data_IF_908445576589
#
_entry.id   IF_908445576589
#
_cell.length_a   1.000
_cell.length_b   1.000
_cell.length_c   1.000
_cell.angle_alpha   90.00
_cell.angle_beta   90.00
_cell.angle_gamma   90.00
#
_symmetry.space_group_name_H-M   'P 1'
#
loop_
_entity.id
_entity.type
_entity.pdbx_description
1 polymer ?
#
# COMPACT_ATOMS: atom_id res chain seq x y z
N UNK A 1 -13.82 -33.38 2.04
CA UNK A 1 -12.35 -33.74 1.05
C UNK A 1 -13.04 -32.86 -0.23
N UNK A 2 -12.71 -32.19 -0.44
CA UNK A 2 -12.96 -31.83 -1.87
C UNK A 2 -12.08 -31.28 -2.49
N UNK A 3 -11.50 -32.28 -3.69
CA UNK A 3 -10.93 -32.49 -4.31
C UNK A 3 -10.52 -31.53 -5.34
N UNK A 4 -9.10 -30.38 -5.68
CA UNK A 4 -9.00 -29.29 -6.53
C UNK A 4 -8.96 -30.12 -8.18
N UNK A 5 -10.20 -30.21 -8.87
CA UNK A 5 -10.02 -30.30 -10.37
C UNK A 5 -11.84 -29.91 -11.06
N UNK A 6 -11.39 -28.99 -11.60
CA UNK A 6 -12.92 -28.91 -12.62
C UNK A 6 -13.54 -27.47 -11.79
N UNK A 7 -13.03 -26.38 -12.00
CA UNK A 7 -12.67 -24.98 -12.33
C UNK A 7 -12.08 -24.48 -13.08
N UNK A 8 -12.86 -24.79 -14.48
CA UNK A 8 -12.70 -24.37 -15.55
C UNK A 8 -13.53 -23.72 -16.49
N UNK A 9 -14.00 -22.48 -16.00
CA UNK A 9 -15.35 -21.69 -16.45
C UNK A 9 -15.24 -20.17 -16.33
N UNK A 10 -14.21 -19.70 -17.44
CA UNK A 10 -14.88 -18.18 -17.54
C UNK A 10 -14.53 -17.06 -16.99
N UNK A 11 -13.43 -16.12 -17.10
CA UNK A 11 -13.12 -15.47 -16.88
C UNK A 11 -13.64 -14.03 -15.70
N UNK A 12 -14.21 -14.64 -14.64
CA UNK A 12 -14.33 -13.81 -13.38
C UNK A 12 -13.56 -13.65 -12.24
N UNK A 13 -13.88 -12.25 -12.39
CA UNK A 13 -12.37 -11.89 -11.34
C UNK A 13 -12.88 -12.49 -10.37
N UNK A 14 -12.10 -13.34 -9.57
CA UNK A 14 -12.19 -13.61 -7.80
C UNK A 14 -12.20 -12.49 -7.00
N UNK A 15 -13.85 -11.94 -6.41
CA UNK A 15 -13.40 -11.06 -5.63
C UNK A 15 -13.64 -11.85 -4.01
N UNK A 16 -12.46 -12.06 -3.34
CA UNK A 16 -12.43 -12.63 -2.07
C UNK A 16 -12.07 -11.49 -0.90
N UNK A 17 -12.50 -12.07 0.47
CA UNK A 17 -11.77 -11.09 1.70
C UNK A 17 -10.27 -11.75 2.02
N UNK A 18 -9.74 -10.67 2.50
CA UNK A 18 -8.41 -10.86 2.58
C UNK A 18 -8.03 -10.17 4.15
N UNK A 19 -7.31 -11.23 4.69
CA UNK A 19 -6.98 -10.86 5.92
C UNK A 19 -7.85 -10.30 7.08
N UNK A 20 -7.42 -9.05 8.14
CA UNK A 20 -9.05 -8.26 8.77
C UNK A 20 -9.22 -7.68 8.01
N UNK A 21 -9.27 -7.52 6.45
CA UNK A 21 -9.80 -6.41 5.51
C UNK A 21 -11.39 -6.79 5.22
N UNK A 22 -12.75 -6.05 5.94
CA UNK A 22 -14.12 -6.81 5.74
C UNK A 22 -14.36 -6.66 4.01
N UNK A 23 -14.12 -5.82 3.84
CA UNK A 23 -14.22 -5.33 2.46
C UNK A 23 -13.62 -6.71 1.12
N UNK A 24 -14.15 -6.34 -0.17
CA UNK A 24 -13.57 -7.34 -1.08
C UNK A 24 -12.83 -7.08 -2.01
N UNK A 25 -11.56 -7.89 -2.03
CA UNK A 25 -10.53 -7.38 -3.24
C UNK A 25 -9.94 -8.36 -4.54
N UNK A 26 -9.89 -7.86 -5.44
CA UNK A 26 -9.62 -8.34 -6.52
C UNK A 26 -8.43 -9.74 -6.15
N UNK A 27 -8.71 -10.56 -6.42
CA UNK A 27 -7.37 -11.91 -5.68
C UNK A 27 -6.93 -11.38 -7.05
N UNK A 28 -4.90 -11.28 -7.08
CA UNK A 28 -4.19 -11.46 -8.23
C UNK A 28 -3.98 -12.96 -8.58
N UNK A 29 -4.02 -13.53 -9.44
CA UNK A 29 -3.63 -15.09 -9.78
C UNK A 29 -2.09 -15.49 -9.28
N UNK A 30 -1.80 -16.92 -9.83
CA UNK A 30 -0.58 -16.91 -9.12
C UNK A 30 0.23 -18.05 -10.08
N UNK A 31 -0.05 -17.59 -11.24
CA UNK A 31 0.71 -17.95 -12.32
C UNK A 31 1.91 -17.28 -12.41
N UNK A 32 2.91 -17.41 -13.93
CA UNK A 32 3.96 -17.30 -14.56
C UNK A 32 3.72 -16.05 -14.49
N UNK A 33 2.50 -15.12 -15.38
CA UNK A 33 2.33 -14.52 -15.93
C UNK A 33 1.57 -13.07 -14.94
N UNK A 34 1.30 -13.36 -13.74
CA UNK A 34 0.00 -12.82 -13.10
C UNK A 34 0.74 -11.16 -12.43
N UNK A 35 2.13 -11.25 -12.79
CA UNK A 35 2.44 -9.63 -12.16
C UNK A 35 2.44 -8.92 -13.73
N UNK A 36 2.48 -9.20 -14.69
CA UNK A 36 2.77 -9.04 -15.89
C UNK A 36 0.90 -8.41 -16.44
N UNK A 37 0.21 -9.23 -15.99
CA UNK A 37 -1.41 -9.20 -16.66
C UNK A 37 -1.89 -8.02 -15.51
N UNK A 38 -1.41 -7.75 -14.46
CA UNK A 38 -1.93 -7.06 -13.31
C UNK A 38 -1.69 -5.46 -13.56
N UNK A 39 -0.17 -5.66 -13.83
CA UNK A 39 0.41 -4.36 -14.70
C UNK A 39 -0.01 -3.68 -16.10
N UNK A 40 -0.51 -4.65 -17.01
CA UNK A 40 -1.12 -4.42 -18.25
C UNK A 40 -2.20 -3.55 -17.90
N UNK A 41 -3.42 -4.21 -16.94
CA UNK A 41 -4.15 -4.31 -16.80
C UNK A 41 -4.72 -3.10 -16.12
N UNK A 42 -4.13 -2.55 -14.97
CA UNK A 42 -3.37 -1.37 -14.32
C UNK A 42 -3.28 -0.12 -15.28
N UNK A 43 -2.22 -0.51 -16.09
CA UNK A 43 -1.84 0.68 -17.09
C UNK A 43 -3.18 0.98 -18.64
N UNK A 44 -3.80 -0.14 -18.79
CA UNK A 44 -4.87 -0.11 -19.81
C UNK A 44 -6.29 0.31 -19.44
N UNK A 45 -6.92 0.19 -17.96
CA UNK A 45 -7.83 0.69 -17.44
C UNK A 45 -7.62 1.94 -16.81
N UNK A 46 -6.56 2.38 -15.72
CA UNK A 46 -6.57 3.38 -14.84
C UNK A 46 -5.62 4.86 -16.03
N UNK A 47 -5.03 4.57 -16.89
CA UNK A 47 -4.12 4.92 -17.79
C UNK A 47 -3.76 6.01 -16.80
N UNK A 48 -2.42 5.71 -16.33
CA UNK A 48 -1.91 6.72 -15.49
C UNK A 48 -1.15 7.80 -16.03
N UNK A 49 -0.82 7.60 -17.02
CA UNK A 49 0.32 8.07 -17.91
C UNK A 49 -0.59 9.78 -18.55
N UNK A 50 -1.69 9.32 -18.31
CA UNK A 50 -2.94 10.68 -18.83
C UNK A 50 -3.75 11.32 -18.24
N UNK A 51 -3.01 10.75 -16.44
CA UNK A 51 -3.75 11.46 -15.26
C UNK A 51 -3.11 12.37 -14.62
N UNK A 52 -3.44 13.62 -14.11
CA UNK A 52 -2.45 14.73 -13.68
C UNK A 52 -1.81 14.10 -12.76
N UNK A 53 -0.23 14.47 -12.44
CA UNK A 53 0.34 14.17 -10.94
C UNK A 53 0.09 15.23 -9.82
N UNK A 54 0.21 14.85 -8.68
CA UNK A 54 0.02 15.82 -7.59
C UNK A 54 -1.16 16.03 -7.53
N UNK A 55 -2.67 15.48 -7.46
CA UNK A 55 -3.94 16.20 -7.46
C UNK A 55 -4.26 16.32 -5.80
N UNK A 56 -3.94 15.71 -4.88
CA UNK A 56 -4.10 15.97 -3.49
C UNK A 56 -3.03 16.88 -2.54
N UNK A 57 -1.56 16.25 -3.10
CA UNK A 57 -0.49 17.03 -2.29
C UNK A 57 0.46 18.01 -3.46
N UNK A 58 0.45 18.99 -3.20
CA UNK A 58 1.72 20.58 -3.87
C UNK A 58 2.80 20.14 -3.22
N UNK A 59 3.93 19.26 -3.88
CA UNK A 59 5.41 19.42 -3.61
C UNK A 59 6.19 20.69 -3.49
N UNK A 60 5.60 21.76 -4.47
CA UNK A 60 6.46 22.73 -3.93
C UNK A 60 6.07 23.31 -2.70
N UNK A 61 4.84 23.32 -2.07
CA UNK A 61 4.13 23.93 -0.44
C UNK A 61 5.01 22.97 0.88
N UNK A 62 5.50 23.67 1.33
CA UNK A 62 6.01 24.01 2.71
C UNK A 62 4.46 23.22 3.42
N UNK A 63 3.65 23.23 3.26
CA UNK A 63 2.43 22.65 4.00
C UNK A 63 1.21 22.13 3.24
N UNK A 64 0.98 21.04 4.25
CA UNK A 64 0.00 20.31 3.45
C UNK A 64 -1.13 20.61 4.22
N UNK A 65 -2.29 20.97 4.85
CA UNK A 65 -3.79 20.83 5.17
C UNK A 65 -4.57 20.02 5.12
N UNK A 66 -4.55 18.86 5.71
CA UNK A 66 -5.72 17.64 5.69
C UNK A 66 -7.01 17.40 6.58
N UNK A 67 -7.92 17.17 6.40
CA UNK A 67 -8.48 16.74 7.56
C UNK A 67 -8.63 14.96 7.79
N UNK A 68 -8.84 15.10 9.01
CA UNK A 68 -8.45 12.97 9.21
C UNK A 68 -8.84 13.55 10.78
N UNK A 69 -10.29 12.11 10.62
CA UNK A 69 -11.04 11.82 11.97
C UNK A 69 -11.82 13.37 12.45
N UNK A 70 -11.65 14.01 11.42
CA UNK A 70 -12.67 15.38 12.35
C UNK A 70 -11.68 16.21 12.53
N UNK A 71 -10.32 15.93 12.39
CA UNK A 71 -9.50 16.81 12.90
C UNK A 71 -8.66 18.01 11.65
N UNK A 72 -8.12 19.08 11.75
CA UNK A 72 -7.68 19.44 10.31
C UNK A 72 -6.40 19.34 11.32
N UNK A 73 -5.56 18.33 10.25
CA UNK A 73 -3.71 18.27 10.62
C UNK A 73 -3.66 19.10 9.62
N UNK A 74 -2.33 19.69 9.61
CA UNK A 74 -0.70 20.46 8.95
C UNK A 74 -0.03 19.54 8.96
N UNK A 75 0.81 19.38 7.57
CA UNK A 75 2.01 18.62 7.53
C UNK A 75 2.92 19.29 6.92
N UNK A 76 4.40 19.68 7.49
CA UNK A 76 5.39 20.06 7.39
C UNK A 76 6.15 19.47 5.68
N UNK A 77 6.46 20.19 4.98
CA UNK A 77 7.26 19.98 4.01
C UNK A 77 8.27 20.15 3.42
N UNK A 78 9.32 19.58 3.27
CA UNK A 78 10.57 20.27 2.84
C UNK A 78 11.01 20.33 1.51
N UNK A 79 10.10 20.82 -0.13
CA UNK A 79 10.02 20.61 -1.12
C UNK A 79 11.60 20.98 -1.70
N UNK A 80 12.52 21.27 -0.69
CA UNK A 80 14.04 21.88 -1.41
C UNK A 80 15.20 20.39 -1.18
N UNK A 81 14.82 19.57 0.04
CA UNK A 81 15.26 18.72 0.10
C UNK A 81 15.17 17.35 -1.28
N UNK A 82 13.73 17.35 -1.79
CA UNK A 82 13.75 16.20 -2.86
C UNK A 82 14.71 16.44 -3.88
N UNK A 83 15.42 17.89 -4.55
CA UNK A 83 16.32 17.43 -5.33
C UNK A 83 18.04 16.83 -4.51
N UNK A 84 18.14 16.54 -3.65
CA UNK A 84 19.08 16.22 -2.75
C UNK A 84 19.33 14.38 -2.97
N UNK A 85 20.11 14.38 -4.06
CA UNK A 85 20.44 12.06 -4.25
C UNK A 85 20.08 11.66 -2.99
N UNK A 86 19.25 10.82 -2.77
CA UNK A 86 18.81 9.71 -1.98
C UNK A 86 17.87 10.26 -0.74
N UNK A 87 16.87 11.59 -1.00
CA UNK A 87 16.05 12.31 -0.18
C UNK A 87 14.60 12.25 -0.78
N UNK A 88 14.02 11.31 -0.30
CA UNK A 88 12.65 10.83 -1.03
C UNK A 88 11.08 11.05 0.07
N UNK A 89 11.75 10.87 1.14
CA UNK A 89 10.80 11.41 2.09
C UNK A 89 10.46 12.58 2.68
N UNK A 90 10.74 13.70 2.37
CA UNK A 90 11.13 15.23 2.06
C UNK A 90 9.78 15.74 1.92
N UNK A 91 8.98 15.06 1.35
CA UNK A 91 7.25 15.47 1.20
C UNK A 91 6.29 14.55 0.54
N UNK A 92 5.12 14.89 1.15
CA UNK A 92 3.98 14.27 0.59
C UNK A 92 3.66 13.45 -0.82
N UNK A 93 3.19 12.50 -0.92
CA UNK A 93 2.88 12.18 -1.86
C UNK A 93 1.42 11.56 -1.79
N UNK A 94 0.69 11.26 -3.25
CA UNK A 94 -1.00 11.37 -3.48
C UNK A 94 -1.19 10.07 -2.50
N UNK A 95 -0.46 9.16 -2.84
CA UNK A 95 -0.68 7.85 -2.09
C UNK A 95 -0.92 7.86 -0.93
N UNK A 96 -0.40 8.60 0.29
CA UNK A 96 -0.23 8.42 1.36
C UNK A 96 -1.32 9.22 1.85
N UNK A 97 -2.26 10.21 0.93
CA UNK A 97 -3.19 10.96 1.32
C UNK A 97 -4.18 9.93 0.86
N UNK A 98 -4.54 9.00 0.00
CA UNK A 98 -4.86 8.08 -0.34
C UNK A 98 -5.47 7.22 -0.02
N UNK A 99 -4.26 6.62 1.10
CA UNK A 99 -4.09 5.44 2.09
C UNK A 99 -4.92 5.71 2.87
N UNK A 100 -4.54 6.82 3.90
CA UNK A 100 -4.80 7.41 5.18
C UNK A 100 -6.78 8.01 5.09
N UNK A 101 -6.93 8.47 3.98
CA UNK A 101 -8.61 8.47 3.43
C UNK A 101 -9.21 7.29 3.26
N UNK A 102 -8.74 6.28 2.63
CA UNK A 102 -9.03 5.01 2.44
C UNK A 102 -9.00 4.42 3.58
N UNK A 103 -8.44 4.07 4.70
CA UNK A 103 -8.28 3.55 6.40
C UNK A 103 -9.49 4.31 6.87
N UNK A 104 -9.15 5.94 7.08
CA UNK A 104 -10.85 6.44 7.45
C UNK A 104 -11.99 5.82 6.97
N UNK A 105 -12.40 5.92 5.48
CA UNK A 105 -13.34 5.65 5.12
C UNK A 105 -13.79 3.93 5.33
N UNK A 106 -12.82 2.92 5.69
CA UNK A 106 -13.09 2.04 5.72
C UNK A 106 -13.37 1.70 7.22
N UNK A 107 -12.55 2.61 7.97
CA UNK A 107 -13.14 2.73 9.28
C UNK A 107 -14.47 2.64 9.44
N UNK A 108 -15.16 3.41 9.01
CA UNK A 108 -16.58 4.48 9.13
C UNK A 108 -17.25 3.33 8.65
N UNK A 109 -16.89 2.64 7.05
CA UNK A 109 -17.81 1.71 6.55
C UNK A 109 -18.15 0.61 7.25
N UNK A 110 -17.30 0.51 9.18
CA UNK A 110 -17.06 -0.90 9.45
C UNK A 110 -16.06 -2.18 8.57
N UNK A 111 -15.54 -1.90 7.87
CA UNK A 111 -14.96 -2.55 6.91
C UNK A 111 -13.20 -2.96 7.18
N UNK A 112 -13.09 -2.29 8.31
CA UNK A 112 -11.64 -2.07 9.13
C UNK A 112 -11.99 -1.72 10.57
N UNK A 113 -11.31 -2.69 11.43
CA UNK A 113 -10.94 -2.01 13.26
C UNK A 113 -9.35 -1.63 12.89
N UNK A 114 -9.08 -0.67 13.47
CA UNK A 114 -8.15 0.25 14.19
C UNK A 114 -8.02 0.13 15.32
N UNK A 115 -8.87 0.72 15.94
CA UNK A 115 -8.92 0.59 17.55
C UNK A 115 -8.29 -0.40 18.38
N UNK A 116 -7.59 -0.09 19.25
CA UNK A 116 -6.27 -1.18 19.70
C UNK A 116 -5.62 -1.99 19.17
N UNK A 117 -5.07 -1.83 17.83
CA UNK A 117 -4.41 -2.69 17.15
C UNK A 117 -2.91 -1.91 17.37
N UNK A 118 -1.79 -2.78 16.57
CA UNK A 118 -0.79 -2.39 16.61
C UNK A 118 -0.46 -2.38 15.14
N UNK A 119 -0.04 -1.31 14.76
CA UNK A 119 0.34 -0.72 13.47
C UNK A 119 1.38 -0.26 13.68
N UNK A 120 2.60 -0.75 12.32
CA UNK A 120 3.94 -0.19 11.57
C UNK A 120 4.06 0.59 10.65
N UNK A 121 4.18 1.58 10.43
CA UNK A 121 4.40 1.80 9.24
C UNK A 121 5.71 2.01 8.59
N UNK A 122 5.32 2.00 7.28
CA UNK A 122 6.83 1.56 6.32
C UNK A 122 7.31 3.03 5.34
N UNK A 123 8.50 3.19 5.64
CA UNK A 123 8.53 4.46 4.21
C UNK A 123 7.46 6.01 4.97
N UNK A 124 7.52 6.30 6.26
CA UNK A 124 6.58 6.85 6.81
C UNK A 124 6.71 8.92 6.00
N UNK A 125 8.30 9.16 5.74
CA UNK A 125 8.33 10.37 5.03
C UNK A 125 7.81 11.44 6.11
N UNK A 126 7.06 12.42 6.09
CA UNK A 126 6.67 13.41 6.77
C UNK A 126 5.53 13.20 8.08
N UNK A 127 5.51 11.52 7.98
CA UNK A 127 4.25 10.73 9.33
C UNK A 127 2.67 11.14 9.32
N UNK A 128 1.73 11.15 9.05
CA UNK A 128 0.74 11.65 9.66
C UNK A 128 0.26 11.09 10.92
N UNK A 129 -0.08 11.82 11.76
CA UNK A 129 -0.68 11.91 13.32
C UNK A 129 0.63 11.74 14.57
N UNK A 130 -0.34 11.11 15.28
CA UNK A 130 0.20 10.96 17.21
C UNK A 130 1.42 9.70 16.86
N UNK A 131 1.87 8.83 15.65
CA UNK A 131 2.61 7.88 16.02
C UNK A 131 3.71 8.21 16.58
N UNK A 132 3.90 6.86 17.13
CA UNK A 132 5.83 7.09 17.83
C UNK A 132 6.26 6.54 16.31
N UNK A 133 6.86 7.56 15.75
CA UNK A 133 8.05 7.51 14.54
C UNK A 133 9.33 6.45 14.69
N UNK A 134 9.79 5.76 14.35
CA UNK A 134 10.92 4.63 14.49
C UNK A 134 11.44 4.40 13.10
N UNK A 135 12.71 5.00 12.97
CA UNK A 135 13.46 4.53 12.37
C UNK A 135 13.43 2.95 11.57
N UNK A 136 13.40 3.01 10.28
CA UNK A 136 13.49 1.11 9.88
C UNK A 136 14.09 1.49 8.69
N UNK A 137 15.40 1.28 8.39
CA UNK A 137 15.98 0.58 7.43
C UNK A 137 15.79 -0.55 7.03
N UNK A 138 15.08 -0.69 5.80
CA UNK A 138 14.72 -2.05 4.85
C UNK A 138 15.83 -3.06 4.52
N UNK A 139 15.93 -4.19 4.98
CA UNK A 139 16.40 -5.24 4.76
C UNK A 139 17.30 -5.71 5.98
N UNK A 140 17.41 -4.74 6.97
CA UNK A 140 18.00 -4.73 8.23
C UNK A 140 17.23 -5.68 9.29
N UNK A 141 17.53 -6.08 9.79
CA UNK A 141 16.51 -7.10 11.32
C UNK A 141 15.84 -5.91 11.95
N UNK A 142 14.45 -5.95 11.93
CA UNK A 142 13.82 -5.12 12.40
C UNK A 142 14.06 -5.25 14.30
N UNK A 143 14.12 -4.41 14.84
CA UNK A 143 13.90 -4.56 16.56
C UNK A 143 12.98 -5.15 16.83
N UNK A 144 13.03 -6.19 18.02
CA UNK A 144 12.40 -6.98 18.49
C UNK A 144 11.32 -6.59 19.00
N UNK A 145 10.84 -5.23 19.28
CA UNK A 145 9.48 -4.83 20.25
C UNK A 145 8.77 -4.32 18.87
N UNK A 146 9.64 -4.60 17.36
CA UNK A 146 8.24 -4.36 16.30
C UNK A 146 7.58 -5.39 16.09
N UNK A 147 8.66 -6.62 16.57
CA UNK A 147 8.15 -7.89 16.03
C UNK A 147 7.62 -9.01 16.81
N UNK A 148 7.92 -8.53 18.45
CA UNK A 148 7.33 -8.88 19.12
C UNK A 148 6.25 -8.26 20.34
N UNK A 149 4.97 -8.69 20.32
CA UNK A 149 4.14 -9.29 19.12
C UNK A 149 4.08 -8.84 17.82
N UNK A 150 4.29 -9.43 16.62
CA UNK A 150 3.54 -9.11 15.41
C UNK A 150 2.75 -7.76 15.61
N UNK A 151 2.64 -6.76 14.07
CA UNK A 151 1.98 -6.01 14.19
C UNK A 151 0.21 -6.71 13.88
N UNK A 152 -0.82 -6.10 14.12
CA UNK A 152 -2.20 -6.23 13.15
C UNK A 152 -1.89 -5.71 11.94
N UNK A 153 -1.36 -4.69 12.01
CA UNK A 153 -1.18 -3.86 10.25
C UNK A 153 0.04 -3.37 10.26
N UNK A 154 0.67 -3.74 8.87
CA UNK A 154 1.65 -2.84 8.11
C UNK A 154 1.22 -2.22 7.41
N UNK A 155 1.20 -0.54 7.19
CA UNK A 155 1.17 0.45 6.29
C UNK A 155 2.44 0.40 5.63
N UNK A 156 2.21 0.83 4.60
CA UNK A 156 3.40 1.54 3.07
C UNK A 156 2.90 2.50 2.27
N UNK A 157 3.32 3.72 2.28
CA UNK A 157 3.01 4.43 0.83
C UNK A 157 3.90 4.82 0.37
N UNK A 158 3.86 4.31 -1.17
CA UNK A 158 5.30 4.94 -1.84
C UNK A 158 6.17 4.44 -1.61
N UNK A 159 6.09 2.83 -1.18
CA UNK A 159 7.19 2.22 -1.01
C UNK A 159 7.98 1.18 -2.10
N UNK A 160 6.89 1.33 -3.10
CA UNK A 160 7.55 0.77 -4.32
C UNK A 160 8.21 1.71 -5.00
N UNK A 161 9.25 1.90 -5.41
CA UNK A 161 10.19 2.84 -6.24
C UNK A 161 11.05 2.87 -6.46
N UNK A 162 12.03 1.94 -6.38
CA UNK A 162 13.37 1.31 -6.47
C UNK A 162 12.70 0.09 -6.75
N UNK A 163 14.11 -0.76 -8.20
CA UNK A 163 14.19 -1.40 -8.07
C UNK A 163 14.88 -2.32 -7.13
N UNK A 164 16.25 -1.60 -6.78
CA UNK A 164 17.29 -2.01 -5.79
C UNK A 164 16.58 -2.08 -4.74
N UNK A 165 15.54 -2.22 -3.61
CA UNK A 165 14.33 -1.74 -2.69
C UNK A 165 13.53 -3.08 -3.08
N UNK A 166 13.34 -3.62 -3.77
CA UNK A 166 12.17 -4.32 -3.94
C UNK A 166 12.66 -5.43 -2.90
N UNK A 167 13.48 -6.34 -3.19
CA UNK A 167 13.93 -7.53 -2.27
C UNK A 167 14.02 -7.03 -0.50
N UNK A 168 14.23 -6.28 -0.20
CA UNK A 168 14.37 -5.34 0.64
C UNK A 168 13.63 -5.44 1.76
N UNK A 169 12.31 -4.15 0.56
CA UNK A 169 11.20 -4.85 1.37
C UNK A 169 10.58 -5.72 1.44
N UNK A 170 10.51 -6.42 0.57
CA UNK A 170 10.11 -8.06 0.60
C UNK A 170 10.75 -8.68 1.73
N UNK A 171 12.29 -8.40 2.14
CA UNK A 171 12.16 -9.21 3.36
C UNK A 171 11.37 -8.72 4.62
N UNK A 172 11.96 -7.09 4.88
CA UNK A 172 11.37 -6.32 6.03
C UNK A 172 9.91 -6.58 6.28
N UNK A 173 8.84 -7.07 4.75
CA UNK A 173 7.79 -7.74 5.28
C UNK A 173 7.39 -9.06 5.62
N UNK A 174 8.05 -9.95 4.78
CA UNK A 174 8.16 -11.37 5.82
C UNK A 174 8.63 -11.35 7.40
N UNK A 175 9.68 -10.43 8.19
CA UNK A 175 10.01 -10.58 8.95
C UNK A 175 9.29 -9.97 10.30
N UNK A 176 8.35 -8.36 9.14
CA UNK A 176 7.33 -7.85 10.57
C UNK A 176 5.85 -8.96 10.67
N UNK A 177 5.76 -9.40 9.24
CA UNK A 177 4.32 -10.31 9.26
C UNK A 177 4.14 -11.84 10.13
N UNK A 178 3.36 -11.61 10.89
CA UNK A 178 2.83 -12.99 11.61
C UNK A 178 1.18 -13.43 10.94
N UNK A 179 0.86 -14.57 10.91
CA UNK A 179 0.26 -15.09 10.40
C UNK A 179 -1.36 -14.96 10.70
N UNK A 180 -1.65 -13.26 11.35
CA UNK A 180 -2.65 -12.71 11.55
C UNK A 180 -2.56 -11.31 11.13
N UNK A 181 -1.36 -10.82 10.34
CA UNK A 181 -0.77 -9.21 10.20
C UNK A 181 -1.65 -9.43 8.54
N UNK A 182 -1.81 -8.04 8.74
CA UNK A 182 -2.83 -7.43 7.57
C UNK A 182 -1.72 -6.30 6.75
N UNK A 183 -1.12 -6.49 5.47
CA UNK A 183 -0.79 -5.45 4.79
C UNK A 183 -1.38 -4.24 3.99
N UNK A 184 -1.24 -3.34 4.61
CA UNK A 184 -1.92 -2.02 3.41
C UNK A 184 -0.52 -1.56 2.73
N UNK A 185 -0.42 -1.53 0.97
CA UNK A 185 0.37 -0.75 0.29
C UNK A 185 -0.52 -0.05 -0.53
N UNK A 186 0.02 1.54 -0.66
CA UNK A 186 -0.83 2.20 -1.31
C UNK A 186 0.45 2.68 -2.35
N UNK A 187 0.50 2.85 -3.42
CA UNK A 187 1.63 3.25 -4.58
C UNK A 187 0.69 3.90 -6.16
N UNK A 188 1.62 4.99 -5.99
CA UNK A 188 1.78 5.60 -7.24
C UNK A 188 1.98 4.81 -8.45
N UNK A 189 1.65 4.86 -9.66
CA UNK A 189 1.78 3.91 -11.17
C UNK A 189 2.34 4.48 -11.67
N UNK A 190 3.97 4.91 -11.36
CA UNK A 190 4.78 5.41 -12.47
C UNK A 190 5.80 4.51 -12.93
N UNK A 191 5.86 3.61 -12.92
CA UNK A 191 6.60 2.64 -13.82
C UNK A 191 5.82 1.43 -13.22
N UNK A 192 5.69 0.75 -14.54
CA UNK A 192 5.63 -0.85 -14.32
C UNK A 192 6.49 -1.84 -14.63
N UNK A 193 7.87 -1.17 -14.35
CA UNK A 193 8.47 -2.88 -14.56
C UNK A 193 8.79 -2.41 -12.94
N UNK A 194 8.88 -1.80 -11.98
CA UNK A 194 9.29 -1.84 -10.74
C UNK A 194 7.82 -2.48 -10.20
N UNK A 195 6.66 -2.07 -10.97
CA UNK A 195 5.56 -2.71 -10.02
C UNK A 195 5.47 -3.85 -9.79
N UNK A 196 5.54 -4.23 -11.43
CA UNK A 196 5.71 -5.63 -11.93
C UNK A 196 6.62 -6.63 -10.99
N UNK A 197 8.11 -6.42 -10.78
CA UNK A 197 9.15 -6.37 -10.23
C UNK A 197 9.02 -6.85 -8.93
N UNK A 198 8.15 -5.75 -8.28
CA UNK A 198 7.62 -6.02 -6.81
C UNK A 198 6.84 -7.45 -6.67
N UNK A 199 5.64 -7.21 -7.73
CA UNK A 199 4.72 -7.94 -7.49
C UNK A 199 5.01 -9.53 -7.67
N UNK A 200 6.06 -10.31 -8.48
CA UNK A 200 6.98 -11.07 -8.78
C UNK A 200 7.03 -11.97 -7.91
N UNK A 201 8.08 -10.63 -6.97
CA UNK A 201 8.54 -11.39 -5.71
C UNK A 201 7.76 -11.06 -4.31
N UNK A 202 7.04 -10.78 -4.65
CA UNK A 202 6.01 -10.26 -3.17
C UNK A 202 5.02 -11.62 -3.39
N UNK A 203 4.79 -12.49 -4.27
CA UNK A 203 3.91 -13.19 -4.75
C UNK A 203 4.49 -14.25 -4.04
N UNK A 204 5.42 -14.59 -4.10
CA UNK A 204 6.04 -16.07 -3.89
C UNK A 204 5.79 -16.27 -2.31
N UNK A 205 5.60 -15.50 -1.25
CA UNK A 205 5.37 -15.32 -0.09
C UNK A 205 4.11 -14.95 0.40
N UNK A 206 3.59 -13.86 -0.50
CA UNK A 206 1.85 -13.40 0.43
C UNK A 206 0.82 -13.97 -1.02
N UNK A 207 0.12 -14.02 -0.28
CA UNK A 207 -1.41 -13.77 -1.32
C UNK A 207 -1.74 -12.23 -1.35
N UNK A 208 -1.85 -11.89 -2.66
CA UNK A 208 -2.05 -9.88 -3.24
C UNK A 208 -3.32 -10.05 -3.55
N UNK A 209 -4.01 -9.00 -2.72
CA UNK A 209 -5.20 -8.82 -3.54
C UNK A 209 -5.13 -7.27 -3.51
N UNK A 210 -6.27 -6.59 -4.81
CA UNK A 210 -6.14 -5.15 -5.34
C UNK A 210 -7.16 -5.24 -4.56
N UNK A 211 -7.32 -3.51 -3.96
CA UNK A 211 -8.63 -3.12 -2.96
C UNK A 211 -9.11 -2.28 -4.86
N UNK A 212 -10.79 -2.57 -5.28
CA UNK A 212 -11.41 -2.04 -6.04
C UNK A 212 -11.69 -0.35 -5.68
N UNK A 213 -11.26 0.49 -6.58
CA UNK A 213 -11.79 2.09 -6.39
C UNK A 213 -12.64 2.57 -5.70
N UNK A 214 -14.10 1.56 -5.93
CA UNK A 214 -15.53 1.65 -5.14
C UNK A 214 -14.91 1.66 -4.11
N UNK A 215 -14.40 0.98 -2.75
CA UNK A 215 -14.28 0.90 -1.94
C UNK A 215 -13.40 1.94 -1.23
N UNK A 216 -12.90 3.46 -1.84
CA UNK A 216 -12.23 4.23 -1.74
C UNK A 216 -13.05 5.13 -1.31
N UNK A 217 -12.55 5.92 -0.37
CA UNK A 217 -13.05 7.32 -0.31
C UNK A 217 -13.26 8.21 -1.28
N UNK A 218 -14.74 8.50 -1.83
CA UNK A 218 -15.33 8.82 -3.05
C UNK A 218 -14.83 10.35 -3.80
N UNK A 219 -14.15 11.37 -2.57
CA UNK A 219 -13.59 12.73 -2.96
C UNK A 219 -11.83 12.12 -2.96
N UNK A 220 -11.32 10.95 -2.56
CA UNK A 220 -9.91 11.03 -2.40
C UNK A 220 -9.75 9.52 -3.33
N UNK A 221 -9.90 9.69 -4.57
CA UNK A 221 -9.50 8.27 -5.60
C UNK A 221 -8.54 8.89 -6.36
N UNK A 222 -7.71 8.24 -7.25
CA UNK A 222 -6.66 8.80 -8.33
C UNK A 222 -6.66 7.33 -8.96
N UNK A 223 -6.77 7.63 -10.57
CA UNK A 223 -6.29 6.61 -11.57
C UNK A 223 -4.69 6.47 -11.14
N UNK A 224 -3.75 7.19 -10.67
CA UNK A 224 -2.51 6.87 -10.41
C UNK A 224 -2.21 6.35 -9.22
N UNK A 225 -3.03 6.04 -8.19
CA UNK A 225 -2.58 5.25 -7.18
C UNK A 225 -3.39 3.73 -7.10
N UNK A 226 -2.67 2.64 -6.70
CA UNK A 226 -3.06 0.95 -6.72
C UNK A 226 -2.98 1.00 -5.09
N UNK A 227 -3.93 0.36 -4.86
CA UNK A 227 -4.01 -0.18 -3.42
C UNK A 227 -3.91 -1.57 -3.23
N UNK A 228 -3.12 -2.57 -2.31
CA UNK A 228 -2.97 -4.04 -2.51
C UNK A 228 -2.84 -4.06 -0.89
N UNK A 229 -3.69 -5.06 -0.83
CA UNK A 229 -4.04 -5.98 0.79
C UNK A 229 -2.84 -7.00 0.50
N UNK A 230 -1.95 -7.77 1.36
CA UNK A 230 -0.98 -8.69 1.65
C UNK A 230 -1.52 -9.50 2.58
N UNK A 231 -1.62 -10.93 2.91
CA UNK A 231 -0.94 -11.00 3.96
C UNK A 231 0.00 -12.69 3.25
N UNK A 232 0.22 -12.82 4.54
CA UNK A 232 1.54 -14.39 4.23
C UNK A 232 1.04 -15.36 3.98
N UNK A 233 1.23 -16.26 2.97
CA UNK A 233 1.28 -17.14 2.54
C UNK A 233 1.16 -18.68 3.87
#
# INVERSE_FOLDING_TARGET
MATAEEAKMEGEVAMVSMGSYGGKVKLLSVWEESAAEETMLLWGIQQPTFSKPNAFVSQSSLQLSLDACGQSISILQSPSSLSTPGVTGAVMWDSGVVLAKFLEHAVDSRMLLLQGKNIVELGSGCGLGSATVRELVWGDDPDRELIEPHPDYVLGSDVIYSEEAVTDLVATLLELCGSKTTIFLAGELRNDAILEYFLEVAMKNFIIGRVDQTQWHPEYCSSRVVLYILVKK
#
